data_IF_262466167548
#
_entry.id   IF_262466167548
#
_cell.length_a   1.000
_cell.length_b   1.000
_cell.length_c   1.000
_cell.angle_alpha   90.00
_cell.angle_beta   90.00
_cell.angle_gamma   90.00
#
_symmetry.space_group_name_H-M   'P 1'
#
loop_
_entity.id
_entity.type
_entity.pdbx_description
1 polymer ?
#
# COMPACT_ATOMS: atom_id res chain seq x y z
N UNK A 1 25.90 -2.38 -2.83
CA UNK A 1 24.96 -3.54 -4.14
C UNK A 1 23.79 -4.03 -3.89
N UNK A 2 23.47 -3.92 -2.25
CA UNK A 2 22.51 -5.04 -2.19
C UNK A 2 20.77 -4.63 -1.86
N UNK A 3 20.42 -3.39 -2.25
CA UNK A 3 19.38 -2.52 -1.59
C UNK A 3 18.32 -3.06 -3.17
N UNK A 4 19.03 -2.75 -4.30
CA UNK A 4 18.19 -2.71 -5.61
C UNK A 4 17.24 -4.62 -5.64
N UNK A 5 17.87 -5.34 -5.16
CA UNK A 5 17.12 -6.73 -4.91
C UNK A 5 16.24 -6.91 -4.19
N UNK A 6 16.40 -6.28 -2.71
CA UNK A 6 15.36 -6.32 -1.58
C UNK A 6 14.21 -5.24 -1.85
N UNK A 7 14.52 -4.37 -2.87
CA UNK A 7 13.65 -3.19 -3.39
C UNK A 7 12.29 -3.81 -4.06
N UNK A 8 12.95 -4.61 -5.07
CA UNK A 8 12.08 -5.57 -6.00
C UNK A 8 11.75 -6.81 -5.54
N UNK A 9 11.88 -7.33 -4.80
CA UNK A 9 11.27 -8.46 -3.61
C UNK A 9 10.00 -7.89 -2.86
N UNK A 10 10.49 -6.91 -2.07
CA UNK A 10 9.28 -6.15 -1.41
C UNK A 10 8.08 -5.85 -2.15
N UNK A 11 8.24 -5.13 -3.33
CA UNK A 11 7.66 -4.55 -4.27
C UNK A 11 6.56 -5.98 -4.76
N UNK A 12 7.20 -7.29 -5.21
CA UNK A 12 7.05 -8.55 -5.43
C UNK A 12 5.46 -8.59 -4.05
N UNK A 13 6.27 -8.83 -3.02
CA UNK A 13 5.35 -9.36 -2.12
C UNK A 13 3.89 -8.03 -1.77
N UNK A 14 4.09 -7.03 -1.74
CA UNK A 14 2.91 -6.05 -1.79
C UNK A 14 1.92 -6.55 -3.11
N UNK A 15 2.11 -6.70 -3.78
CA UNK A 15 0.90 -7.32 -4.78
C UNK A 15 0.45 -9.17 -4.34
N UNK A 16 1.12 -9.57 -3.67
CA UNK A 16 0.78 -10.90 -2.92
C UNK A 16 -0.20 -10.89 -1.81
N UNK A 17 0.37 -9.21 -0.99
CA UNK A 17 0.00 -9.25 0.15
C UNK A 17 -1.49 -9.06 -0.33
N UNK A 18 -1.76 -7.76 -1.31
CA UNK A 18 -3.22 -7.10 -1.84
C UNK A 18 -4.00 -8.42 -1.98
N UNK A 19 -3.92 -9.47 -3.24
CA UNK A 19 -4.35 -10.85 -3.50
C UNK A 19 -4.81 -11.87 -2.37
N UNK A 20 -3.71 -12.49 -1.09
CA UNK A 20 -3.96 -12.63 -0.27
C UNK A 20 -5.04 -11.96 0.77
N UNK A 21 -4.99 -10.60 1.38
CA UNK A 21 -5.98 -10.11 1.66
C UNK A 21 -7.49 -9.92 1.14
N UNK A 22 -7.37 -9.94 -0.36
CA UNK A 22 -9.07 -10.32 -0.25
C UNK A 22 -9.12 -11.44 -0.38
N UNK A 23 -8.73 -12.40 -0.15
CA UNK A 23 -9.08 -14.26 -0.72
C UNK A 23 -9.43 -14.69 0.90
N UNK A 24 -8.49 -13.77 1.78
CA UNK A 24 -9.04 -14.13 3.26
C UNK A 24 -10.05 -13.03 3.62
N UNK A 25 -10.04 -12.04 3.25
CA UNK A 25 -11.71 -11.49 3.46
C UNK A 25 -12.99 -12.00 3.10
N UNK A 26 -12.41 -12.84 1.96
CA UNK A 26 -13.94 -13.72 1.04
C UNK A 26 -14.42 -15.10 2.09
N UNK A 27 -12.84 -15.63 2.17
CA UNK A 27 -13.28 -16.84 2.61
C UNK A 27 -13.66 -16.80 4.37
N UNK A 28 -13.53 -15.79 4.92
CA UNK A 28 -13.36 -15.73 6.20
C UNK A 28 -14.95 -14.55 6.27
N UNK A 29 -15.30 -14.11 5.38
CA UNK A 29 -16.46 -12.81 5.30
C UNK A 29 -15.84 -11.89 6.40
N UNK A 30 -14.82 -11.55 6.20
CA UNK A 30 -14.17 -10.35 7.36
C UNK A 30 -14.30 -8.89 6.60
N UNK A 31 -15.06 -8.14 6.57
CA UNK A 31 -15.18 -6.93 6.58
C UNK A 31 -14.24 -5.90 6.08
N UNK A 32 -13.58 -6.15 5.01
CA UNK A 32 -12.20 -5.25 4.52
C UNK A 32 -12.95 -4.54 3.34
N UNK A 33 -11.84 -3.88 2.78
CA UNK A 33 -12.12 -2.84 1.57
C UNK A 33 -11.31 -3.06 0.47
N UNK A 34 -10.45 -4.42 0.23
CA UNK A 34 -10.21 -5.03 -0.62
C UNK A 34 -11.23 -6.06 -1.60
N UNK A 35 -11.98 -6.78 -0.71
CA UNK A 35 -13.73 -7.34 -0.62
C UNK A 35 -14.62 -6.14 -1.53
N UNK A 36 -14.57 -4.84 -0.56
CA UNK A 36 -16.07 -4.15 -1.16
C UNK A 36 -15.34 -3.37 -2.00
N UNK A 37 -14.05 -3.20 -2.71
CA UNK A 37 -13.96 -2.39 -4.31
C UNK A 37 -14.23 -3.38 -5.07
N UNK A 38 -13.65 -4.83 -4.63
CA UNK A 38 -13.95 -5.90 -5.45
C UNK A 38 -15.56 -6.14 -5.98
N UNK A 39 -16.44 -6.56 -4.91
CA UNK A 39 -17.78 -6.34 -4.54
C UNK A 39 -18.24 -5.11 -5.76
N UNK A 40 -17.94 -4.69 -5.56
CA UNK A 40 -18.42 -3.08 -6.55
C UNK A 40 -18.12 -3.36 -8.12
N UNK A 41 -16.79 -3.36 -8.15
CA UNK A 41 -16.29 -3.50 -9.88
C UNK A 41 -17.31 -4.83 -10.26
N UNK A 42 -17.67 -6.38 -9.64
CA UNK A 42 -18.92 -7.17 -9.86
C UNK A 42 -19.65 -5.96 -10.27
N UNK A 43 -20.33 -5.75 -8.96
CA UNK A 43 -21.98 -5.53 -8.98
C UNK A 43 -22.31 -3.99 -10.05
N UNK A 44 -20.79 -3.68 -10.96
CA UNK A 44 -20.92 -2.82 -12.29
C UNK A 44 -21.31 -1.35 -11.14
N UNK A 45 -21.30 -1.13 -10.23
CA UNK A 45 -20.83 0.18 -9.06
C UNK A 45 -19.79 0.58 -9.18
N UNK A 46 -18.97 1.41 -10.13
CA UNK A 46 -17.92 1.82 -10.19
C UNK A 46 -18.01 3.48 -9.44
N UNK A 47 -19.42 3.77 -8.77
CA UNK A 47 -19.00 5.52 -8.10
C UNK A 47 -18.91 4.35 -6.44
N UNK A 48 -19.18 3.28 -6.21
CA UNK A 48 -18.70 3.36 -4.95
C UNK A 48 -17.26 2.56 -4.93
N UNK A 49 -16.63 1.71 -6.02
CA UNK A 49 -15.65 1.10 -6.10
C UNK A 49 -14.53 2.40 -6.14
N UNK A 50 -14.98 3.52 -6.86
CA UNK A 50 -13.73 4.49 -7.39
C UNK A 50 -13.75 5.33 -5.97
N UNK A 51 -14.80 5.88 -5.09
CA UNK A 51 -14.81 5.99 -3.63
C UNK A 51 -13.66 5.53 -3.04
N UNK A 52 -14.27 3.86 -2.78
CA UNK A 52 -13.19 2.95 -1.90
C UNK A 52 -12.08 2.93 -2.43
N UNK A 53 -11.60 3.17 -3.44
CA UNK A 53 -9.92 3.40 -4.13
C UNK A 53 -9.47 4.56 -3.83
N UNK A 54 -10.46 5.49 -4.29
CA UNK A 54 -9.64 6.95 -3.55
C UNK A 54 -9.68 6.79 -2.06
N UNK A 55 -10.20 6.46 -1.45
CA UNK A 55 -9.99 6.09 0.19
C UNK A 55 -8.75 5.72 1.05
N UNK A 56 -8.87 4.33 0.53
CA UNK A 56 -7.76 3.37 0.11
C UNK A 56 -6.17 4.44 -0.02
N UNK A 57 -6.35 4.45 -1.35
CA UNK A 57 -5.09 5.76 -1.62
C UNK A 57 -5.04 6.86 -0.47
N UNK A 58 -5.92 7.19 -0.38
CA UNK A 58 -5.41 8.63 0.73
C UNK A 58 -4.90 7.53 1.88
N UNK A 59 -5.14 7.05 2.42
CA UNK A 59 -5.02 5.80 3.68
C UNK A 59 -3.50 5.52 3.43
N UNK A 60 -2.89 5.01 2.67
CA UNK A 60 -1.94 4.83 1.81
C UNK A 60 -0.53 5.93 1.40
N UNK A 61 -1.38 7.01 1.32
CA UNK A 61 -0.10 8.22 1.30
C UNK A 61 0.22 8.82 2.46
N UNK A 62 -0.89 8.79 3.51
CA UNK A 62 -0.59 9.01 4.57
C UNK A 62 0.10 8.38 5.45
N UNK A 63 -0.17 7.23 5.32
CA UNK A 63 0.95 5.69 5.82
C UNK A 63 2.34 6.03 5.51
N UNK A 64 2.46 6.07 4.23
CA UNK A 64 4.08 6.53 3.30
C UNK A 64 4.00 7.68 4.26
N UNK A 65 3.61 8.76 4.07
CA UNK A 65 3.73 10.22 4.81
C UNK A 65 3.58 9.89 6.25
N UNK A 66 3.64 9.22 7.25
CA UNK A 66 4.07 8.99 8.83
C UNK A 66 5.07 8.05 8.77
N UNK A 67 5.49 7.25 7.59
CA UNK A 67 6.71 6.17 7.68
C UNK A 67 8.13 7.61 7.22
N UNK A 68 7.49 8.32 6.24
CA UNK A 68 8.52 9.07 6.04
C UNK A 68 9.33 9.70 6.87
N UNK A 69 8.09 10.62 7.87
CA UNK A 69 8.65 11.25 9.08
C UNK A 69 9.29 10.34 10.04
N UNK A 70 8.58 9.11 10.55
CA UNK A 70 9.50 8.38 11.30
C UNK A 70 10.75 8.09 11.09
N UNK A 71 10.66 7.50 9.58
CA UNK A 71 12.38 7.67 8.95
C UNK A 71 13.38 8.70 9.61
N UNK A 72 12.68 10.09 8.80
CA UNK A 72 13.09 10.93 9.96
C UNK A 72 14.05 11.15 10.99
N UNK A 73 13.09 10.87 11.91
CA UNK A 73 12.96 10.90 12.92
C UNK A 73 13.97 9.29 13.69
N UNK A 74 14.18 8.25 13.72
CA UNK A 74 14.60 7.22 14.05
C UNK A 74 16.12 7.32 13.05
N UNK A 75 16.41 7.96 12.46
CA UNK A 75 17.53 8.29 11.46
C UNK A 75 18.19 9.64 11.06
N UNK A 76 19.00 10.06 12.00
CA UNK A 76 19.28 11.44 12.16
C UNK A 76 20.73 11.25 11.33
N UNK A 77 21.38 10.64 10.25
CA UNK A 77 21.89 10.42 9.39
C UNK A 77 21.44 10.26 7.36
N UNK A 78 19.95 10.65 7.77
CA UNK A 78 19.34 10.97 6.39
C UNK A 78 19.98 12.39 5.97
N UNK A 79 21.08 12.73 6.52
CA UNK A 79 21.55 14.46 5.65
C UNK A 79 21.86 14.08 4.32
N UNK A 80 20.57 15.19 3.54
CA UNK A 80 20.86 15.22 2.24
C UNK A 80 22.23 15.68 1.81
N UNK A 81 23.25 14.94 1.81
CA UNK A 81 24.50 14.85 1.29
C UNK A 81 25.28 13.48 0.46
N UNK A 82 24.71 14.06 -0.98
CA UNK A 82 25.99 13.52 -1.77
C UNK A 82 25.11 13.30 -2.93
N UNK A 83 24.29 13.73 -3.76
CA UNK A 83 24.27 14.41 -5.33
C UNK A 83 24.75 15.23 -6.07
N UNK A 84 25.96 15.48 -5.22
CA UNK A 84 26.86 15.92 -5.91
C UNK A 84 28.72 15.07 -5.91
N UNK A 85 28.87 13.86 -6.43
CA UNK A 85 30.05 13.89 -7.09
C UNK A 85 29.64 13.22 -8.62
#
# INVERSE_FOLDING_TARGET
NALIPVVTIIALDFGYLFSGALITETIFAWPGMGRLIFDSIMGNDFNLALVALLLATVLTLVGNFIADVVYVWLDPRVSFRKVAQ
#
